data_IF_577571763012
#
_entry.id   IF_577571763012
#
_cell.length_a   1.000
_cell.length_b   1.000
_cell.length_c   1.000
_cell.angle_alpha   90.00
_cell.angle_beta   90.00
_cell.angle_gamma   90.00
#
_symmetry.space_group_name_H-M   'P 1'
#
loop_
_entity.id
_entity.type
_entity.pdbx_description
1 polymer ?
#
# COMPACT_ATOMS: atom_id res chain seq x y z
N UNK A 1 -29.46 20.00 -9.60
CA UNK A 1 -28.77 20.26 -10.27
C UNK A 1 -27.44 20.76 -9.45
N UNK A 2 -26.30 19.74 -10.18
CA UNK A 2 -25.03 19.79 -9.44
C UNK A 2 -24.49 20.39 -7.91
N UNK A 3 -23.95 19.53 -7.39
CA UNK A 3 -22.13 19.05 -6.97
C UNK A 3 -21.81 20.05 -6.03
N UNK A 4 -20.46 19.53 -4.90
CA UNK A 4 -20.28 18.32 -4.92
C UNK A 4 -19.04 18.54 -3.35
N UNK A 5 -19.77 17.91 -2.20
CA UNK A 5 -19.17 17.64 -1.06
C UNK A 5 -17.82 17.54 -1.43
N UNK A 6 -16.76 18.12 -1.58
CA UNK A 6 -15.55 18.50 -0.88
C UNK A 6 -14.96 18.23 0.03
N UNK A 7 -15.27 16.81 0.77
CA UNK A 7 -14.94 16.44 2.01
C UNK A 7 -13.49 16.33 1.84
N UNK A 8 -12.68 17.60 2.03
CA UNK A 8 -11.33 17.56 2.00
C UNK A 8 -11.00 16.89 3.48
N UNK A 9 -10.69 15.33 3.11
CA UNK A 9 -10.59 15.00 4.39
C UNK A 9 -9.42 15.04 4.56
N UNK A 10 -8.50 15.82 5.33
CA UNK A 10 -6.91 15.89 6.40
C UNK A 10 -6.94 14.38 6.28
N UNK A 11 -6.39 13.80 5.56
CA UNK A 11 -6.15 12.03 5.89
C UNK A 11 -4.88 11.95 6.86
N UNK A 12 -5.58 11.90 8.10
CA UNK A 12 -4.08 11.13 9.11
C UNK A 12 -3.43 10.28 8.61
N UNK A 13 -2.10 10.09 8.50
CA UNK A 13 -1.34 9.23 8.34
C UNK A 13 -2.27 7.86 8.69
N UNK A 14 -2.07 7.28 7.98
CA UNK A 14 -2.92 5.84 8.78
C UNK A 14 -2.10 4.70 9.08
N UNK A 15 -0.19 5.35 8.91
CA UNK A 15 1.16 4.37 9.44
C UNK A 15 2.01 5.60 10.55
N UNK A 16 2.27 5.33 11.04
CA UNK A 16 3.16 5.64 11.93
C UNK A 16 4.78 5.80 10.79
N UNK A 17 4.92 6.92 10.46
CA UNK A 17 5.97 7.01 9.41
C UNK A 17 7.95 7.00 9.84
N UNK A 18 7.83 7.12 11.05
CA UNK A 18 9.32 6.70 11.55
C UNK A 18 9.63 5.36 12.16
N UNK A 19 8.34 4.49 12.34
CA UNK A 19 8.61 3.09 12.83
C UNK A 19 8.12 2.67 11.17
N UNK A 20 7.73 3.26 10.04
CA UNK A 20 7.84 2.43 9.06
C UNK A 20 9.31 2.68 8.45
N UNK A 21 9.76 3.44 8.41
CA UNK A 21 10.96 3.79 7.93
C UNK A 21 12.23 3.22 8.80
N UNK A 22 11.95 2.81 10.08
CA UNK A 22 12.69 1.94 10.60
C UNK A 22 12.77 0.22 10.13
N UNK A 23 11.48 0.09 10.28
CA UNK A 23 11.29 -1.62 9.41
C UNK A 23 11.71 -1.54 8.09
N UNK A 24 11.34 -0.29 6.92
CA UNK A 24 12.27 -0.51 5.96
C UNK A 24 13.51 -0.63 5.74
N UNK A 25 14.61 -0.06 6.39
CA UNK A 25 15.95 -0.07 6.69
C UNK A 25 16.01 -1.61 7.10
N UNK A 26 15.86 -1.92 8.05
CA UNK A 26 15.84 -3.64 8.59
C UNK A 26 15.53 -4.86 7.35
N UNK A 27 13.91 -4.16 6.09
CA UNK A 27 14.09 -4.51 5.13
C UNK A 27 15.00 -4.79 4.03
N UNK A 28 15.96 -3.66 4.14
CA UNK A 28 16.78 -3.56 3.18
C UNK A 28 17.69 -3.79 3.33
N UNK A 29 18.25 -4.46 4.54
CA UNK A 29 19.10 -5.24 5.13
C UNK A 29 19.08 -6.66 5.00
N UNK A 30 17.93 -6.68 4.64
CA UNK A 30 17.70 -8.50 4.47
C UNK A 30 16.98 -9.29 5.50
N UNK A 31 16.44 -8.62 6.34
CA UNK A 31 15.58 -9.09 7.36
C UNK A 31 14.38 -9.27 6.93
N UNK A 32 13.80 -10.43 7.05
CA UNK A 32 12.46 -11.30 6.73
C UNK A 32 11.57 -11.55 7.56
N UNK A 33 11.74 -11.04 9.23
CA UNK A 33 10.59 -10.77 9.89
C UNK A 33 10.06 -9.51 9.62
N UNK A 34 11.26 -8.37 9.28
CA UNK A 34 10.75 -6.89 9.04
C UNK A 34 9.53 -6.87 7.49
N UNK A 35 9.53 -7.74 6.84
CA UNK A 35 8.56 -7.78 5.54
C UNK A 35 7.03 -8.08 6.68
N UNK A 36 6.92 -8.62 7.51
CA UNK A 36 5.93 -9.30 7.94
C UNK A 36 5.42 -8.00 9.43
N UNK A 37 6.62 -7.48 9.68
CA UNK A 37 6.19 -5.92 10.64
C UNK A 37 5.64 -4.98 10.32
N UNK A 38 6.27 -4.90 8.29
CA UNK A 38 5.88 -3.66 7.61
C UNK A 38 4.43 -3.88 7.14
N UNK A 39 3.98 -5.09 6.91
CA UNK A 39 2.22 -5.60 6.58
C UNK A 39 1.56 -5.38 7.46
N UNK A 40 2.08 -6.15 8.95
CA UNK A 40 1.02 -5.38 10.01
C UNK A 40 0.73 -4.25 10.62
N UNK A 41 2.39 -3.56 10.75
CA UNK A 41 1.96 -2.12 10.98
C UNK A 41 1.19 -1.23 10.08
N UNK A 42 1.05 -1.66 8.61
CA UNK A 42 0.24 -1.41 7.12
C UNK A 42 -1.34 -1.80 7.01
N UNK A 43 -1.41 -2.56 8.18
CA UNK A 43 -2.60 -3.36 7.86
C UNK A 43 -4.01 -2.35 7.39
N UNK A 44 -4.14 -1.27 7.95
CA UNK A 44 -5.51 -0.58 7.81
C UNK A 44 -5.40 0.00 6.90
N UNK A 45 -3.88 0.80 6.35
CA UNK A 45 -3.69 0.96 5.15
C UNK A 45 -3.83 0.69 4.17
N UNK A 46 -3.54 -0.78 3.74
CA UNK A 46 -3.67 -1.89 2.82
C UNK A 46 -4.74 -2.08 2.64
N UNK A 47 -5.77 -2.31 3.30
CA UNK A 47 -7.33 -2.65 3.24
C UNK A 47 -7.85 -1.04 3.16
N UNK A 48 -7.82 -0.01 3.18
CA UNK A 48 -8.14 1.14 2.64
C UNK A 48 -7.90 1.24 1.26
N UNK A 49 -6.71 0.83 0.31
CA UNK A 49 -6.05 0.79 -0.22
C UNK A 49 -7.05 0.05 -1.68
N UNK A 50 -6.94 -1.54 -0.93
CA UNK A 50 -7.62 -2.05 -1.44
C UNK A 50 -9.35 -2.58 -1.77
N UNK A 51 -9.92 -1.49 -0.85
CA UNK A 51 -11.32 -1.65 -0.73
C UNK A 51 -11.55 -0.49 -2.29
N UNK A 52 -10.69 0.21 -2.32
CA UNK A 52 -11.14 1.02 -3.76
C UNK A 52 -11.44 0.33 -5.50
N UNK A 53 -11.19 -0.96 -4.98
CA UNK A 53 -11.11 -1.53 -5.84
C UNK A 53 -11.86 -3.09 -6.36
N UNK A 54 -12.68 -2.95 -4.97
CA UNK A 54 -13.71 -4.28 -4.83
C UNK A 54 -14.42 -4.17 -6.14
N UNK A 55 -15.03 -5.18 -6.74
CA UNK A 55 -16.10 -5.09 -7.67
C UNK A 55 -15.23 -5.62 -8.65
N UNK A 56 -14.17 -5.11 -8.89
CA UNK A 56 -13.60 -5.25 -9.82
C UNK A 56 -12.75 -6.87 -10.49
N UNK A 57 -13.82 -8.08 -10.51
CA UNK A 57 -13.41 -9.11 -10.57
C UNK A 57 -12.05 -10.06 -9.26
N UNK A 58 -11.76 -9.39 -8.84
CA UNK A 58 -11.24 -10.06 -7.73
C UNK A 58 -12.00 -9.88 -6.24
N UNK A 59 -11.77 -11.15 -5.48
CA UNK A 59 -11.83 -11.13 -4.31
C UNK A 59 -11.51 -9.81 -3.03
N UNK A 60 -12.09 -9.93 -1.64
CA UNK A 60 -11.18 -9.16 -0.98
C UNK A 60 -10.04 -9.70 -0.59
N UNK A 61 -9.41 -11.14 -0.20
CA UNK A 61 -8.52 -11.46 -0.18
C UNK A 61 -7.38 -11.10 -0.85
N UNK A 62 -7.88 -11.33 -2.15
CA UNK A 62 -6.69 -11.29 -3.61
C UNK A 62 -6.80 -9.91 -3.47
N UNK A 63 -7.32 -9.07 -3.58
CA UNK A 63 -7.06 -7.35 -3.73
C UNK A 63 -6.24 -6.97 -2.03
N UNK A 64 -6.69 -7.44 -0.92
CA UNK A 64 -5.78 -7.32 -0.20
C UNK A 64 -4.23 -7.62 -0.11
N UNK A 65 -3.84 -8.77 -0.63
CA UNK A 65 -2.80 -9.64 -0.37
C UNK A 65 -2.13 -8.73 -1.80
N UNK A 66 -2.70 -8.17 -2.89
CA UNK A 66 -1.94 -7.84 -4.06
C UNK A 66 -1.97 -6.12 -3.37
N UNK A 67 -2.35 -5.53 -2.53
CA UNK A 67 -2.24 -4.76 -1.92
C UNK A 67 -0.53 -4.43 -1.01
N UNK A 68 -1.02 -5.35 -0.56
CA UNK A 68 0.47 -5.49 0.86
C UNK A 68 1.73 -6.24 -0.55
N UNK A 69 1.59 -6.77 -1.36
CA UNK A 69 2.70 -6.81 -1.97
C UNK A 69 3.11 -6.12 -2.82
N UNK A 70 2.38 -4.97 -3.46
CA UNK A 70 2.97 -3.56 -3.76
C UNK A 70 3.20 -2.89 -2.88
N UNK A 71 2.94 -2.86 -1.33
CA UNK A 71 3.26 -1.96 -0.12
C UNK A 71 4.70 -3.02 -0.08
N UNK A 72 5.47 -3.90 -0.01
CA UNK A 72 6.54 -4.35 0.19
C UNK A 72 7.62 -4.58 -1.19
N UNK A 73 7.07 -4.16 -2.45
CA UNK A 73 7.70 -3.96 -3.11
C UNK A 73 8.01 -2.47 -3.40
N UNK A 74 7.34 -1.59 -2.95
CA UNK A 74 7.74 -0.10 -2.34
C UNK A 74 9.21 0.16 -1.31
N UNK A 75 8.45 -0.95 -0.02
CA UNK A 75 10.03 -0.70 0.68
C UNK A 75 11.55 -0.91 0.72
N UNK A 76 11.39 -1.96 -0.47
CA UNK A 76 12.53 -2.35 -1.14
C UNK A 76 13.13 -1.23 -1.87
N UNK A 77 12.29 -0.87 -2.31
CA UNK A 77 12.75 0.47 -3.25
C UNK A 77 13.01 1.93 -3.16
N UNK A 78 12.00 2.14 -1.29
CA UNK A 78 11.50 3.20 -1.09
C UNK A 78 13.49 4.38 -0.77
N UNK A 79 13.47 5.21 -1.27
CA UNK A 79 14.72 5.81 -0.46
C UNK A 79 14.64 6.92 0.04
N UNK A 80 14.88 7.01 1.07
CA UNK A 80 14.41 7.75 2.52
C UNK A 80 15.58 9.36 2.48
N UNK A 81 16.22 9.23 1.86
CA UNK A 81 16.94 10.60 1.54
C UNK A 81 16.16 11.82 0.88
N UNK A 82 15.26 11.60 0.49
CA UNK A 82 14.28 12.40 -1.33
C UNK A 82 13.00 13.29 -0.61
N UNK A 83 12.89 12.84 1.34
CA UNK A 83 12.30 13.63 2.11
C UNK A 83 10.92 13.70 2.17
N UNK A 84 10.02 12.79 1.23
CA UNK A 84 9.07 12.24 0.79
C UNK A 84 8.69 11.24 1.83
N UNK A 85 7.38 11.27 2.85
CA UNK A 85 6.79 10.19 3.25
C UNK A 85 6.31 8.66 2.57
N UNK A 86 6.74 7.49 3.13
CA UNK A 86 6.32 6.21 2.72
C UNK A 86 5.28 6.15 1.94
N UNK A 87 4.37 6.97 2.17
CA UNK A 87 2.80 5.93 2.65
C UNK A 87 2.84 7.11 0.65
N UNK A 88 3.33 7.64 0.74
CA UNK A 88 2.86 8.59 -0.90
C UNK A 88 3.48 7.83 -1.73
N UNK A 89 4.44 6.82 -1.65
CA UNK A 89 5.40 6.01 -2.22
C UNK A 89 4.98 4.66 -2.60
N UNK A 90 4.10 4.35 -1.47
CA UNK A 90 4.02 3.30 -1.72
C UNK A 90 2.55 2.99 -2.00
N UNK A 91 1.13 3.91 -2.14
CA UNK A 91 0.07 4.15 -2.90
C UNK A 91 0.09 3.59 -4.07
N UNK A 92 1.16 4.25 -5.41
CA UNK A 92 1.56 4.02 -6.59
C UNK A 92 1.96 2.84 -6.54
N UNK A 93 2.71 1.78 -6.00
CA UNK A 93 2.98 0.70 -6.45
C UNK A 93 2.33 -0.27 -5.76
N UNK A 94 1.27 0.04 -4.64
CA UNK A 94 -0.22 -0.74 -4.58
C UNK A 94 -1.14 -0.98 -4.93
N UNK A 95 -1.29 0.30 -6.30
CA UNK A 95 -2.23 0.66 -7.20
C UNK A 95 -1.72 -0.37 -8.16
N UNK A 96 -0.13 -0.15 -8.78
CA UNK A 96 -0.25 -0.51 -9.99
C UNK A 96 -0.22 -2.56 -9.93
N UNK A 97 0.43 -3.01 -8.11
CA UNK A 97 0.07 -4.71 -7.98
C UNK A 97 -1.04 -4.72 -8.01
N UNK A 98 -2.37 -4.08 -7.42
CA UNK A 98 -3.95 -4.88 -7.41
C UNK A 98 -3.91 -4.80 -9.07
N UNK A 99 -4.44 -3.51 -9.89
CA UNK A 99 -4.59 -3.69 -11.13
C UNK A 99 -3.56 -4.58 -11.90
N UNK A 100 -2.57 -5.17 -11.75
CA UNK A 100 -1.93 -6.25 -12.38
C UNK A 100 -2.66 -7.22 -12.12
N UNK A 101 -2.72 -7.34 -10.90
CA UNK A 101 -3.71 -8.64 -10.65
C UNK A 101 -5.34 -9.24 -11.44
N UNK A 102 -5.43 -7.54 -11.12
CA UNK A 102 -7.03 -8.08 -11.94
C UNK A 102 -6.75 -8.49 -13.77
N UNK A 103 -5.60 -7.60 -13.74
CA UNK A 103 -5.77 -8.12 -15.97
C UNK A 103 -5.58 -9.40 -15.47
N UNK A 104 -4.20 -9.70 -14.76
CA UNK A 104 -3.98 -11.39 -14.85
C UNK A 104 -5.22 -12.25 -14.93
N UNK A 105 -6.34 -12.14 -13.79
CA UNK A 105 -7.59 -12.73 -13.68
C UNK A 105 -8.47 -12.49 -14.78
N UNK A 106 -8.37 -11.40 -15.14
CA UNK A 106 -9.22 -11.31 -16.23
C UNK A 106 -9.09 -11.84 -17.57
N UNK A 107 -7.46 -12.57 -18.19
CA UNK A 107 -6.95 -12.99 -18.66
C UNK A 107 -7.09 -14.98 -19.02
N UNK A 108 -7.62 -15.25 -17.86
CA UNK A 108 -7.81 -16.66 -17.48
C UNK A 108 -8.80 -17.76 -16.85
#
# INVERSE_FOLDING_TARGET
MANNTTTNKVKKPIINNEEALRIITLIQQGDSHAENELAELGSVFVKAVAKQYVGKGLSDEELIAASRYGMLRASHKFDKSRGFKFASYAVWWMREAILQEIRKKENN
#
